data_IF_581100436165
#
_entry.id   IF_581100436165
#
_cell.length_a   1.000
_cell.length_b   1.000
_cell.length_c   1.000
_cell.angle_alpha   90.00
_cell.angle_beta   90.00
_cell.angle_gamma   90.00
#
_symmetry.space_group_name_H-M   'P 1'
#
loop_
_entity.id
_entity.type
_entity.pdbx_description
1 polymer ?
#
# COMPACT_ATOMS: atom_id res chain seq x y z
N UNK A 1 -5.57 5.07 29.77
CA UNK A 1 -3.96 4.96 30.16
C UNK A 1 -3.61 4.37 28.73
N UNK A 2 -2.27 4.09 28.43
CA UNK A 2 -1.22 3.39 27.64
C UNK A 2 -2.14 2.12 26.74
N UNK A 3 -3.24 1.30 28.18
CA UNK A 3 -3.31 -0.09 27.93
C UNK A 3 -4.20 0.15 27.71
N UNK A 4 -5.25 0.81 27.49
CA UNK A 4 -6.84 0.97 27.81
C UNK A 4 -7.67 -0.10 26.16
N UNK A 5 -6.98 -0.06 24.95
CA UNK A 5 -6.93 -0.47 23.97
C UNK A 5 -6.89 -2.15 24.40
N UNK A 6 -6.40 -2.81 25.21
CA UNK A 6 -5.72 -4.06 25.30
C UNK A 6 -7.19 -4.34 26.19
N UNK A 7 -7.76 -4.00 27.41
CA UNK A 7 -9.34 -3.72 27.70
C UNK A 7 -10.04 -3.69 26.90
N UNK A 8 -10.01 -2.85 25.90
CA UNK A 8 -11.22 -3.22 24.67
C UNK A 8 -10.99 -4.71 24.23
N UNK A 9 -9.70 -4.88 23.86
CA UNK A 9 -9.69 -5.80 22.96
C UNK A 9 -9.94 -7.54 23.91
N UNK A 10 -9.81 -7.48 25.25
CA UNK A 10 -10.19 -8.20 26.11
C UNK A 10 -11.75 -8.55 25.87
N UNK A 11 -12.91 -7.28 25.89
CA UNK A 11 -14.24 -7.85 26.14
C UNK A 11 -14.81 -8.87 25.23
N UNK A 12 -16.07 -9.27 25.36
CA UNK A 12 -16.64 -10.45 24.79
C UNK A 12 -17.73 -9.71 24.14
N UNK A 13 -17.95 -8.37 23.64
CA UNK A 13 -18.60 -7.91 22.78
C UNK A 13 -18.26 -6.91 21.72
N UNK A 14 -16.99 -7.48 21.09
CA UNK A 14 -16.57 -7.04 20.60
C UNK A 14 -16.15 -8.19 19.81
N UNK A 15 -16.31 -8.25 18.17
CA UNK A 15 -15.69 -9.11 17.42
C UNK A 15 -14.37 -8.67 16.31
N UNK A 16 -14.78 -7.26 16.14
CA UNK A 16 -13.45 -6.57 15.35
C UNK A 16 -12.55 -5.40 15.70
N UNK A 17 -11.62 -5.46 15.73
CA UNK A 17 -10.76 -4.43 16.28
C UNK A 17 -10.21 -3.28 14.86
N UNK A 18 -10.65 -2.50 14.31
CA UNK A 18 -10.39 -1.58 13.41
C UNK A 18 -9.04 -0.95 14.14
N UNK A 19 -7.96 -1.13 13.65
CA UNK A 19 -6.51 -0.42 13.67
C UNK A 19 -6.00 0.42 12.95
N UNK A 20 -6.33 2.04 13.29
CA UNK A 20 -5.90 3.32 12.70
C UNK A 20 -4.76 4.06 13.55
N UNK A 21 -3.62 3.67 13.93
CA UNK A 21 -2.50 3.95 15.15
C UNK A 21 -0.96 4.64 14.15
N UNK A 22 -0.77 4.94 14.57
CA UNK A 22 1.03 4.52 14.36
C UNK A 22 1.47 3.56 13.62
N UNK A 23 2.41 3.70 12.49
CA UNK A 23 2.85 2.25 11.89
C UNK A 23 3.53 1.59 12.72
N UNK A 24 4.18 1.86 13.87
CA UNK A 24 4.85 0.88 15.00
C UNK A 24 4.01 0.26 15.40
N UNK A 25 3.00 0.89 15.98
CA UNK A 25 2.02 0.12 16.89
C UNK A 25 0.93 -0.99 16.48
N UNK A 26 0.94 -0.66 14.76
CA UNK A 26 -0.04 -1.80 13.92
C UNK A 26 0.07 -3.08 13.92
N UNK A 27 1.74 -4.07 13.86
CA UNK A 27 1.93 -5.00 13.88
C UNK A 27 1.16 -5.49 15.69
N UNK A 28 1.85 -4.78 16.81
CA UNK A 28 1.69 -5.36 17.94
C UNK A 28 0.25 -5.17 18.41
N UNK A 29 -0.25 -4.52 17.65
CA UNK A 29 -1.91 -4.16 18.35
C UNK A 29 -2.87 -5.21 17.52
N UNK A 30 -2.29 -5.83 16.38
CA UNK A 30 -2.87 -6.75 15.90
C UNK A 30 -2.86 -7.97 16.03
N UNK A 31 -1.44 -8.35 16.46
CA UNK A 31 -1.43 -9.90 17.56
C UNK A 31 -1.69 -9.68 18.15
N UNK A 32 -1.70 -8.75 19.38
CA UNK A 32 -2.47 -8.87 20.62
C UNK A 32 -4.06 -9.23 20.24
N UNK A 33 -4.72 -8.20 19.68
CA UNK A 33 -5.98 -8.79 19.39
C UNK A 33 -6.76 -9.73 19.07
N UNK A 34 -5.61 -10.39 17.79
CA UNK A 34 -6.04 -12.26 17.33
C UNK A 34 -5.75 -12.72 18.54
N UNK A 35 -4.93 -12.64 19.30
CA UNK A 35 -4.59 -13.65 21.02
C UNK A 35 -5.75 -13.10 21.74
N UNK A 36 -6.76 -12.46 21.31
CA UNK A 36 -7.74 -12.04 22.37
C UNK A 36 -9.35 -12.62 21.66
N UNK A 37 -8.89 -13.49 20.70
CA UNK A 37 -10.02 -14.14 19.38
C UNK A 37 -10.64 -12.79 18.45
N UNK A 38 -9.64 -11.64 18.46
CA UNK A 38 -10.90 -10.55 17.96
C UNK A 38 -10.52 -10.71 16.69
N UNK A 39 -11.04 -11.17 15.45
CA UNK A 39 -10.58 -10.10 14.16
C UNK A 39 -10.51 -9.00 13.54
N UNK A 40 -9.22 -8.95 12.88
CA UNK A 40 -8.43 -7.65 12.81
C UNK A 40 -8.66 -7.02 11.43
N UNK A 41 -9.19 -5.73 11.77
CA UNK A 41 -8.86 -4.84 10.23
C UNK A 41 -7.63 -4.01 10.61
N UNK A 42 -6.56 -3.78 9.94
CA UNK A 42 -5.43 -2.74 10.20
C UNK A 42 -4.93 -1.86 8.94
N UNK A 43 -4.86 -0.42 9.32
CA UNK A 43 -4.76 0.08 8.31
C UNK A 43 -2.74 0.19 7.57
N UNK A 44 -2.67 0.69 6.44
CA UNK A 44 -1.43 0.64 6.16
C UNK A 44 -0.36 1.21 6.32
N UNK A 45 0.72 0.66 6.10
CA UNK A 45 1.47 -0.49 6.32
C UNK A 45 0.93 -1.60 7.58
N UNK A 46 0.58 -3.01 6.74
CA UNK A 46 0.33 -3.45 8.39
C UNK A 46 1.47 -4.11 9.26
N UNK A 47 2.80 -4.03 8.74
CA UNK A 47 4.30 -4.31 9.79
C UNK A 47 5.10 -3.02 9.29
N UNK A 48 6.33 -2.97 9.56
CA UNK A 48 7.23 -2.30 9.74
C UNK A 48 8.87 -2.86 9.14
N UNK A 49 8.30 -4.26 9.84
CA UNK A 49 9.63 -5.19 10.27
C UNK A 49 8.76 -6.30 9.11
N UNK A 50 10.25 -7.46 8.71
CA UNK A 50 9.87 -8.89 7.90
C UNK A 50 9.62 -9.60 9.28
N UNK A 51 10.22 -9.47 10.35
CA UNK A 51 9.82 -10.32 11.70
C UNK A 51 8.60 -10.44 11.95
N UNK A 52 8.05 -8.62 12.04
CA UNK A 52 6.36 -8.22 12.45
C UNK A 52 5.60 -8.87 10.87
N UNK A 53 5.73 -9.22 9.96
CA UNK A 53 5.08 -9.52 9.20
C UNK A 53 4.90 -11.01 9.67
N UNK A 54 5.99 -12.12 9.94
CA UNK A 54 6.09 -13.37 9.85
C UNK A 54 4.72 -13.12 11.68
N UNK A 55 4.89 -12.61 12.31
CA UNK A 55 4.25 -12.21 13.86
C UNK A 55 2.76 -12.22 13.28
N UNK A 56 2.47 -10.98 12.25
CA UNK A 56 1.25 -11.60 12.01
C UNK A 56 0.45 -12.95 11.37
N UNK A 57 1.28 -13.36 10.32
CA UNK A 57 0.92 -14.70 9.77
C UNK A 57 0.69 -15.65 10.83
N UNK A 58 1.72 -15.73 11.47
CA UNK A 58 1.57 -16.78 12.87
C UNK A 58 0.92 -16.67 13.66
N UNK A 59 0.34 -15.77 13.82
CA UNK A 59 -0.52 -15.43 14.93
C UNK A 59 -2.04 -15.93 13.95
N UNK A 60 -2.57 -15.00 13.12
CA UNK A 60 -3.65 -15.51 12.40
C UNK A 60 -3.75 -16.43 12.30
N UNK A 61 -2.59 -17.66 11.36
CA UNK A 61 -2.92 -19.11 11.39
C UNK A 61 -3.18 -19.66 12.84
N UNK A 62 -2.34 -19.60 13.96
CA UNK A 62 -2.47 -20.03 15.24
C UNK A 62 -3.93 -20.03 16.01
N UNK A 63 -4.47 -18.57 15.50
CA UNK A 63 -5.93 -18.35 16.21
C UNK A 63 -7.34 -18.99 15.42
N UNK A 64 -6.91 -18.73 14.16
CA UNK A 64 -8.16 -18.86 13.54
C UNK A 64 -8.65 -17.05 13.22
N UNK A 65 -8.10 -16.29 13.22
CA UNK A 65 -8.91 -14.55 13.10
C UNK A 65 -8.46 -14.28 11.75
N UNK A 66 -9.31 -14.00 11.43
CA UNK A 66 -9.28 -12.52 10.51
C UNK A 66 -8.16 -11.80 10.67
N UNK A 67 -7.38 -11.64 10.02
CA UNK A 67 -6.22 -10.67 9.58
C UNK A 67 -6.57 -9.58 8.44
N UNK A 68 -7.31 -8.71 8.10
CA UNK A 68 -7.68 -7.78 6.40
C UNK A 68 -6.81 -6.53 6.36
N UNK A 69 -5.67 -6.46 5.96
CA UNK A 69 -4.82 -5.01 5.46
C UNK A 69 -6.12 -4.32 5.16
N UNK A 70 -6.36 -2.89 5.35
CA UNK A 70 -7.26 -2.10 4.95
C UNK A 70 -6.55 -1.29 3.67
N UNK A 71 -6.23 -1.54 2.81
CA UNK A 71 -5.37 -1.49 1.71
C UNK A 71 -6.61 -1.00 0.42
N UNK A 72 -7.00 0.11 1.07
CA UNK A 72 -8.28 0.79 -0.04
C UNK A 72 -8.20 1.03 -1.58
N UNK A 73 -7.02 1.16 -1.72
CA UNK A 73 -6.95 1.37 -3.28
C UNK A 73 -6.82 0.36 -4.22
N UNK A 74 -6.82 -0.64 -3.34
CA UNK A 74 -7.66 -2.08 -4.55
C UNK A 74 -8.78 -2.03 -4.71
N UNK A 75 -9.45 -1.10 -3.83
CA UNK A 75 -10.65 -1.38 -4.28
C UNK A 75 -11.54 0.41 -5.41
N UNK A 76 -10.23 1.27 -5.66
CA UNK A 76 -10.08 2.25 -6.28
C UNK A 76 -11.44 1.82 -7.44
N UNK A 77 -11.53 2.51 -8.17
CA UNK A 77 -13.09 1.96 -9.51
C UNK A 77 -12.16 1.97 -10.47
N UNK A 78 -11.33 2.49 -10.96
CA UNK A 78 -10.45 2.45 -12.23
C UNK A 78 -9.52 0.84 -11.64
N UNK A 79 -8.76 0.76 -11.02
CA UNK A 79 -8.08 -0.28 -9.97
C UNK A 79 -8.91 -1.88 -10.45
N UNK A 80 -10.18 -1.63 -9.77
CA UNK A 80 -11.10 -2.99 -9.92
C UNK A 80 -11.27 -3.01 -11.26
N UNK A 81 -11.79 -2.22 -12.09
CA UNK A 81 -11.46 -1.94 -13.63
C UNK A 81 -10.59 -2.62 -14.34
N UNK A 82 -9.32 -2.25 -13.73
CA UNK A 82 -8.60 -2.95 -15.06
C UNK A 82 -8.22 -4.61 -14.12
N UNK A 83 -8.51 -5.06 -13.14
CA UNK A 83 -8.69 -6.15 -12.40
C UNK A 83 -9.65 -7.02 -13.02
N UNK A 84 -10.88 -6.30 -13.61
CA UNK A 84 -11.99 -6.96 -13.99
C UNK A 84 -11.30 -7.64 -15.32
N UNK A 85 -10.76 -6.32 -16.08
CA UNK A 85 -10.15 -6.46 -17.78
C UNK A 85 -9.29 -7.62 -17.64
N UNK A 86 -7.91 -7.97 -16.93
CA UNK A 86 -7.42 -8.62 -16.88
C UNK A 86 -7.67 -9.88 -16.29
N UNK A 87 -8.86 -10.52 -15.85
CA UNK A 87 -9.55 -11.89 -15.21
C UNK A 87 -10.56 -12.22 -16.64
N UNK A 88 -11.10 -11.18 -17.48
CA UNK A 88 -11.29 -11.58 -18.62
C UNK A 88 -10.41 -11.91 -19.99
N UNK A 89 -9.02 -11.89 -19.46
CA UNK A 89 -8.01 -11.99 -20.46
C UNK A 89 -7.84 -11.27 -21.13
N UNK A 90 -8.10 -9.12 -21.67
CA UNK A 90 -8.28 -9.07 -22.20
C UNK A 90 -6.19 -8.46 -22.11
N UNK A 91 -5.46 -8.28 -21.42
CA UNK A 91 -4.46 -8.29 -21.66
C UNK A 91 -3.60 -9.41 -21.80
N UNK A 92 -3.87 -10.90 -22.26
CA UNK A 92 -3.52 -12.14 -22.19
C UNK A 92 -2.59 -12.47 -21.20
N UNK A 93 -1.91 -13.37 -21.29
CA UNK A 93 -0.80 -13.13 -20.20
C UNK A 93 0.20 -12.23 -19.54
N UNK A 94 0.04 -11.82 -18.42
CA UNK A 94 0.41 -10.61 -17.81
C UNK A 94 2.31 -10.86 -17.47
N UNK A 95 2.87 -10.09 -17.74
CA UNK A 95 3.88 -10.39 -17.94
C UNK A 95 4.99 -9.12 -16.94
N UNK A 96 4.05 -7.94 -16.73
CA UNK A 96 4.83 -6.66 -15.96
C UNK A 96 4.14 -6.07 -15.50
N UNK A 97 4.05 -5.60 -13.99
CA UNK A 97 3.73 -4.49 -13.31
C UNK A 97 4.44 -2.93 -13.08
N UNK A 98 3.91 -2.14 -12.81
CA UNK A 98 4.55 -1.14 -12.43
C UNK A 98 3.52 -0.55 -11.30
N UNK A 99 3.97 0.43 -10.59
CA UNK A 99 3.16 1.12 -9.62
C UNK A 99 4.15 1.88 -8.42
N UNK A 100 3.31 2.71 -7.49
CA UNK A 100 4.22 3.06 -6.75
C UNK A 100 3.38 3.74 -5.83
N UNK A 101 3.96 4.63 -4.82
CA UNK A 101 3.38 5.89 -3.93
C UNK A 101 4.20 7.17 -4.56
N UNK A 102 3.59 7.95 -4.94
CA UNK A 102 4.28 9.07 -5.59
C UNK A 102 3.48 10.24 -5.72
N UNK A 103 3.60 10.77 -4.27
CA UNK A 103 2.45 12.02 -3.42
C UNK A 103 3.80 12.86 -2.78
N UNK A 104 3.51 14.23 -2.87
CA UNK A 104 4.08 15.26 -2.28
C UNK A 104 3.61 15.21 -0.82
N UNK A 105 4.29 15.15 -0.02
CA UNK A 105 4.21 14.64 1.76
C UNK A 105 4.94 15.82 2.51
N UNK A 106 5.34 17.00 1.93
CA UNK A 106 6.44 17.59 2.40
C UNK A 106 5.80 18.33 2.97
N UNK A 107 4.68 18.93 2.98
CA UNK A 107 3.00 20.10 3.64
C UNK A 107 2.81 19.21 5.02
N UNK A 108 2.44 17.40 4.60
CA UNK A 108 2.48 17.09 5.77
C UNK A 108 3.16 16.14 6.76
N UNK A 109 4.59 16.17 6.14
CA UNK A 109 5.51 16.07 7.27
C UNK A 109 5.97 17.00 7.86
N UNK A 110 6.20 18.32 7.32
CA UNK A 110 6.26 19.77 8.54
C UNK A 110 4.61 20.42 8.60
N UNK A 111 4.02 20.94 9.71
CA UNK A 111 3.25 21.55 10.09
C UNK A 111 3.85 22.35 11.52
N UNK A 112 2.69 23.62 11.75
CA UNK A 112 2.71 24.62 12.63
C UNK A 112 2.54 23.45 14.39
N UNK A 113 1.92 22.42 13.68
CA UNK A 113 1.48 21.80 15.43
C UNK A 113 0.30 22.23 15.72
N UNK A 114 -0.64 22.50 14.66
CA UNK A 114 -2.12 22.74 14.98
C UNK A 114 -3.09 22.64 14.00
N UNK A 115 -2.50 22.87 12.27
CA UNK A 115 -2.62 22.37 10.56
C UNK A 115 -1.88 21.10 10.43
N UNK A 116 -3.38 19.98 9.89
CA UNK A 116 -2.17 18.93 9.10
C UNK A 116 -1.45 19.46 8.05
N UNK A 117 -1.81 20.14 7.23
CA UNK A 117 -0.46 20.35 6.07
C UNK A 117 0.48 22.11 6.89
N UNK A 118 1.54 22.17 5.91
CA UNK A 118 2.34 23.10 6.51
C UNK A 118 1.47 24.32 6.01
N UNK A 119 1.57 25.71 6.73
CA UNK A 119 0.56 26.74 5.90
C UNK A 119 1.96 27.82 5.56
N UNK A 120 1.70 28.04 4.16
CA UNK A 120 2.63 28.75 3.33
C UNK A 120 3.00 30.02 3.63
N UNK A 121 4.30 30.13 3.55
CA UNK A 121 4.89 31.45 4.07
C UNK A 121 4.96 31.78 5.83
N UNK A 122 4.09 30.76 7.00
CA UNK A 122 4.51 30.70 8.44
C UNK A 122 5.48 30.59 9.00
N UNK A 123 6.69 30.17 8.17
CA UNK A 123 8.05 29.95 8.27
C UNK A 123 7.76 28.78 9.73
N UNK A 124 7.01 28.61 10.19
CA UNK A 124 6.84 27.27 11.02
C UNK A 124 6.61 26.07 10.84
N UNK A 125 7.69 25.14 11.00
CA UNK A 125 8.22 24.40 10.63
C UNK A 125 8.27 22.98 11.70
N UNK A 126 7.74 22.25 11.96
CA UNK A 126 7.58 21.83 12.92
C UNK A 126 7.43 19.83 12.46
N UNK A 127 8.08 18.93 13.18
CA UNK A 127 8.22 17.74 13.05
C UNK A 127 8.24 16.84 14.62
N UNK A 128 8.19 15.37 14.31
CA UNK A 128 8.18 14.92 16.23
C UNK A 128 6.73 15.31 17.41
N UNK A 129 7.14 15.60 18.25
CA UNK A 129 6.20 15.20 19.02
C UNK A 129 5.71 16.89 19.31
N UNK A 130 6.44 17.72 19.11
CA UNK A 130 5.75 19.32 18.45
C UNK A 130 4.83 19.70 17.52
N UNK A 131 4.77 18.41 16.54
CA UNK A 131 3.98 18.82 15.50
C UNK A 131 2.55 18.02 15.34
N UNK A 132 1.80 18.54 14.70
CA UNK A 132 0.23 17.91 14.72
C UNK A 132 -0.07 16.92 13.58
N UNK A 133 -0.92 15.66 14.22
CA UNK A 133 -1.12 14.82 13.40
C UNK A 133 0.16 14.02 12.92
N UNK A 134 0.05 13.24 11.01
CA UNK A 134 1.14 12.52 11.06
C UNK A 134 2.05 13.23 11.25
N UNK A 135 2.69 13.96 11.30
CA UNK A 135 4.26 14.97 11.52
C UNK A 135 4.73 14.60 12.58
N UNK A 136 4.18 14.07 13.36
CA UNK A 136 4.67 13.80 15.03
C UNK A 136 5.56 12.46 15.03
N UNK A 137 4.99 11.53 13.45
CA UNK A 137 5.85 9.93 13.47
C UNK A 137 6.27 9.53 12.47
N UNK A 138 5.50 9.98 11.68
CA UNK A 138 5.88 9.72 9.67
C UNK A 138 6.84 10.15 9.38
N UNK A 139 7.25 11.65 9.44
CA UNK A 139 8.60 12.22 9.49
C UNK A 139 10.03 11.66 9.99
N UNK A 140 9.61 11.01 11.33
CA UNK A 140 10.79 10.32 11.72
C UNK A 140 10.96 8.89 10.91
N UNK A 141 10.53 8.50 10.28
CA UNK A 141 11.16 7.30 9.36
C UNK A 141 11.55 7.61 8.25
N UNK A 142 11.56 9.16 7.71
CA UNK A 142 12.46 9.52 6.70
C UNK A 142 14.13 10.10 7.39
N UNK A 143 13.80 10.47 9.18
CA UNK A 143 15.16 10.47 9.34
C UNK A 143 15.87 8.86 9.54
N UNK A 144 15.17 7.72 9.78
CA UNK A 144 15.61 6.86 10.68
C UNK A 144 15.78 5.77 9.43
N UNK A 145 15.41 5.56 8.44
CA UNK A 145 15.07 4.77 7.57
C UNK A 145 15.17 5.11 5.77
N UNK A 146 15.70 4.22 4.75
CA UNK A 146 15.85 4.17 3.28
C UNK A 146 15.58 3.16 2.71
N UNK A 147 14.12 3.21 2.25
CA UNK A 147 13.39 1.91 1.61
C UNK A 147 11.99 2.82 1.31
N UNK A 148 11.51 1.70 0.55
CA UNK A 148 10.25 2.17 0.06
C UNK A 148 9.34 1.74 1.60
N UNK A 149 9.01 2.32 2.31
CA UNK A 149 8.63 2.65 3.65
C UNK A 149 6.89 2.64 3.31
N UNK A 150 6.53 3.03 2.40
CA UNK A 150 4.70 3.10 2.04
C UNK A 150 4.71 2.19 0.58
N UNK A 151 5.06 1.04 0.47
CA UNK A 151 5.14 0.14 -0.68
C UNK A 151 3.23 0.27 -1.61
N UNK A 152 2.08 -0.25 -0.20
CA UNK A 152 1.02 -1.23 -0.34
C UNK A 152 0.07 -0.74 -1.12
N UNK A 153 0.21 0.53 -1.57
CA UNK A 153 -1.16 1.55 -2.19
C UNK A 153 -0.67 1.03 -3.76
N UNK A 154 0.75 0.93 -3.99
CA UNK A 154 1.15 0.35 -5.17
C UNK A 154 0.99 -0.91 -5.54
N UNK A 155 1.47 -1.86 -4.81
CA UNK A 155 1.53 -3.23 -4.99
C UNK A 155 0.23 -4.07 -4.65
N UNK A 156 -0.72 -3.33 -3.77
CA UNK A 156 -1.84 -4.61 -3.75
C UNK A 156 -2.53 -4.74 -5.04
N UNK A 157 -2.84 -3.52 -6.02
CA UNK A 157 -3.94 -3.89 -6.88
C UNK A 157 -2.83 -4.34 -7.92
N UNK A 158 -1.89 -4.25 -8.10
CA UNK A 158 -1.12 -5.26 -9.23
C UNK A 158 -0.82 -6.34 -8.33
N UNK A 159 -0.71 -6.75 -7.11
CA UNK A 159 -0.46 -8.28 -6.42
C UNK A 159 -1.61 -9.35 -6.53
N UNK A 160 -3.42 -8.27 -6.90
CA UNK A 160 -4.34 -9.17 -7.43
C UNK A 160 -4.38 -8.98 -8.85
N UNK A 161 -4.06 -8.03 -9.49
CA UNK A 161 -3.59 -8.83 -11.16
C UNK A 161 -2.51 -9.81 -11.67
N UNK A 162 -2.02 -9.89 -10.54
CA UNK A 162 -0.91 -10.98 -10.87
C UNK A 162 -0.99 -12.44 -9.89
N UNK A 163 -2.46 -12.49 -9.36
CA UNK A 163 -2.69 -13.23 -8.57
C UNK A 163 -1.63 -13.65 -6.89
N UNK A 164 -0.78 -12.94 -6.82
CA UNK A 164 -0.06 -12.99 -5.43
C UNK A 164 -0.27 -14.00 -4.62
N UNK A 165 0.16 -14.58 -3.57
CA UNK A 165 0.04 -15.40 -2.85
C UNK A 165 -1.13 -16.74 -3.26
N UNK A 166 -1.77 -16.94 -4.57
CA UNK A 166 -2.87 -16.89 -5.14
C UNK A 166 -2.52 -18.01 -6.75
N UNK A 167 -1.07 -19.02 -6.63
CA UNK A 167 -1.10 -19.52 -7.73
C UNK A 167 0.44 -18.43 -8.21
N UNK A 168 0.47 -17.35 -7.53
CA UNK A 168 1.79 -16.91 -7.78
C UNK A 168 2.09 -16.10 -6.38
N UNK A 169 3.94 -15.76 -6.41
CA UNK A 169 4.27 -15.22 -4.88
C UNK A 169 5.45 -14.47 -5.24
N UNK A 170 5.81 -13.37 -4.63
CA UNK A 170 7.48 -12.80 -4.43
C UNK A 170 8.69 -13.67 -4.59
N UNK A 171 9.61 -13.57 -5.57
CA UNK A 171 10.45 -14.44 -5.19
C UNK A 171 11.64 -14.00 -4.48
N UNK A 172 12.09 -12.52 -5.23
CA UNK A 172 12.81 -11.83 -4.85
C UNK A 172 13.29 -9.83 -5.11
N UNK A 173 13.92 -9.21 -4.98
CA UNK A 173 13.58 -7.96 -4.42
C UNK A 173 15.16 -7.13 -4.89
N UNK A 174 15.37 -6.30 -5.63
CA UNK A 174 16.25 -5.60 -5.93
C UNK A 174 16.20 -3.98 -5.33
N UNK A 175 16.33 -2.71 -4.65
CA UNK A 175 16.02 -1.81 -4.80
C UNK A 175 17.23 -0.88 -4.87
N UNK A 176 16.95 0.30 -5.69
CA UNK A 176 17.83 1.71 -5.31
C UNK A 176 17.28 2.73 -4.59
N UNK A 177 17.97 3.61 -3.84
CA UNK A 177 17.57 5.14 -3.28
C UNK A 177 18.59 6.10 -4.21
N UNK A 178 17.57 7.44 -4.02
CA UNK A 178 18.30 8.75 -4.93
C UNK A 178 19.37 9.01 -3.15
N UNK A 179 19.83 10.24 -3.08
CA UNK A 179 20.19 11.29 -2.21
C UNK A 179 19.08 11.66 -1.88
N UNK A 180 18.31 11.99 -0.43
CA UNK A 180 18.26 13.12 0.07
C UNK A 180 18.04 14.62 0.62
N UNK A 181 17.18 14.72 -0.67
CA UNK A 181 17.59 16.43 -1.07
C UNK A 181 16.25 17.19 -0.59
N UNK A 182 14.97 16.52 -0.99
CA UNK A 182 13.75 17.65 -1.16
C UNK A 182 13.89 17.62 0.09
N UNK A 183 13.35 16.48 1.41
CA UNK A 183 12.99 17.47 2.74
C UNK A 183 13.70 18.65 3.09
N UNK A 184 15.16 19.02 2.94
CA UNK A 184 16.22 19.29 3.66
C UNK A 184 15.84 20.77 2.51
N UNK A 185 15.31 20.75 1.23
CA UNK A 185 15.34 21.52 0.31
C UNK A 185 14.08 22.76 0.75
N UNK A 186 12.85 21.99 1.22
CA UNK A 186 11.80 22.22 1.29
C UNK A 186 11.69 23.01 2.78
N UNK A 187 12.56 22.74 4.03
CA UNK A 187 12.79 23.45 5.27
C UNK A 187 13.41 24.89 4.78
N UNK A 188 14.45 24.75 4.09
CA UNK A 188 15.69 26.13 3.88
C UNK A 188 14.44 27.19 3.06
N UNK A 189 13.73 26.37 2.14
CA UNK A 189 12.87 27.55 1.11
C UNK A 189 11.53 28.20 2.16
N UNK A 190 11.04 27.45 3.21
CA UNK A 190 9.98 27.94 3.93
C UNK A 190 10.47 28.34 5.86
N UNK A 191 11.62 27.95 6.26
CA UNK A 191 12.13 28.47 7.33
C UNK A 191 13.61 28.84 7.31
N UNK A 192 14.30 29.38 6.25
CA UNK A 192 15.56 29.30 5.68
C UNK A 192 16.49 28.72 6.56
N UNK A 193 18.25 28.78 5.88
CA UNK A 193 18.79 28.19 5.99
C UNK A 193 19.32 28.04 7.72
N UNK A 194 19.36 28.69 8.50
CA UNK A 194 19.39 28.64 10.24
C UNK A 194 18.05 28.18 10.45
N UNK A 195 17.28 28.06 10.28
CA UNK A 195 16.19 26.92 10.76
C UNK A 195 16.72 25.06 11.43
N UNK A 196 16.32 25.30 12.82
CA UNK A 196 16.44 23.75 13.76
C UNK A 196 17.11 22.86 12.83
N UNK A 197 15.53 22.72 11.67
CA UNK A 197 15.71 21.34 11.42
C UNK A 197 15.70 21.05 9.57
N UNK A 198 16.99 22.65 9.23
CA UNK A 198 18.17 22.41 7.89
C UNK A 198 18.86 21.70 8.60
N UNK A 199 19.13 21.45 9.95
CA UNK A 199 20.52 20.56 10.13
C UNK A 199 20.27 19.45 10.77
N UNK A 200 18.90 18.33 10.54
CA UNK A 200 18.28 17.14 10.32
C UNK A 200 19.09 16.29 9.19
N UNK A 201 19.20 15.30 9.33
CA UNK A 201 20.01 14.85 8.38
C UNK A 201 18.46 14.04 7.68
N UNK A 202 18.05 14.07 6.50
CA UNK A 202 17.26 12.88 6.64
C UNK A 202 17.88 11.49 5.58
N UNK A 203 17.50 10.30 5.80
CA UNK A 203 18.06 9.05 5.54
C UNK A 203 17.43 8.55 4.73
N UNK A 204 16.55 8.71 4.19
CA UNK A 204 15.21 7.98 3.40
C UNK A 204 15.87 9.02 1.77
N UNK A 205 15.74 8.62 0.99
CA UNK A 205 16.54 8.51 -0.42
C UNK A 205 15.07 9.45 -0.60
N UNK A 206 14.77 10.28 -1.88
CA UNK A 206 13.85 11.15 -2.51
C UNK A 206 12.92 10.03 -3.45
N UNK A 207 13.56 9.62 -4.11
CA UNK A 207 13.02 8.66 -5.15
C UNK A 207 13.37 6.70 -4.49
N UNK A 208 12.80 6.04 -4.32
CA UNK A 208 12.94 4.80 -3.81
C UNK A 208 12.67 4.19 -4.86
N UNK A 209 13.49 2.92 -6.18
CA UNK A 209 13.02 1.98 -7.00
C UNK A 209 13.38 0.89 -6.77
N UNK A 210 12.47 0.07 -6.69
CA UNK A 210 12.40 -1.48 -6.20
C UNK A 210 11.98 -2.54 -7.16
N UNK A 211 12.16 -3.31 -8.14
CA UNK A 211 12.31 -4.39 -8.79
C UNK A 211 12.20 -5.91 -8.40
N UNK A 212 11.09 -6.40 -8.17
CA UNK A 212 10.46 -7.22 -7.65
C UNK A 212 10.25 -8.71 -8.92
N UNK A 213 10.84 -9.80 -8.94
CA UNK A 213 10.70 -11.09 -9.67
C UNK A 213 9.00 -11.85 -8.98
N UNK A 214 8.73 -12.37 -9.83
CA UNK A 214 7.51 -13.20 -9.33
C UNK A 214 7.95 -14.83 -9.91
N UNK A 215 7.27 -15.89 -9.52
CA UNK A 215 7.30 -17.13 -9.73
C UNK A 215 7.29 -17.43 -11.09
N UNK A 216 5.72 -17.15 -10.97
CA UNK A 216 5.23 -17.21 -12.46
C UNK A 216 6.45 -16.30 -14.02
N UNK A 217 7.21 -15.70 -13.89
CA UNK A 217 8.20 -15.05 -14.53
C UNK A 217 7.75 -13.50 -14.30
N UNK A 218 6.51 -13.02 -13.70
CA UNK A 218 6.38 -11.40 -13.97
C UNK A 218 7.63 -11.08 -13.49
N UNK A 219 7.69 -9.32 -13.70
CA UNK A 219 8.42 -8.53 -13.00
C UNK A 219 7.77 -7.09 -12.75
N UNK A 220 7.72 -6.67 -11.23
CA UNK A 220 7.32 -5.52 -10.59
C UNK A 220 8.07 -4.27 -10.57
N UNK A 221 8.03 -2.99 -10.94
CA UNK A 221 8.86 -1.91 -10.63
C UNK A 221 7.84 -1.55 -9.60
N UNK A 222 8.34 -0.92 -8.22
CA UNK A 222 7.43 -0.18 -7.38
C UNK A 222 8.60 0.45 -6.85
N UNK A 223 7.50 2.20 -7.20
CA UNK A 223 8.50 3.33 -6.62
C UNK A 223 8.06 4.24 -5.83
N UNK A 224 8.67 4.60 -4.76
CA UNK A 224 8.31 5.42 -3.88
C UNK A 224 8.79 7.15 -3.65
N UNK A 225 8.13 7.74 -3.59
CA UNK A 225 8.33 9.11 -3.68
C UNK A 225 7.68 10.41 -2.92
N UNK A 226 7.79 10.72 -1.40
CA UNK A 226 7.15 11.21 -0.77
C UNK A 226 7.97 12.80 -0.78
N UNK A 227 8.57 12.87 -0.78
CA UNK A 227 9.95 13.97 -0.47
C UNK A 227 10.00 15.06 -1.70
N UNK A 228 9.69 14.48 -3.01
CA UNK A 228 9.75 15.20 -4.06
C UNK A 228 8.49 16.58 -4.39
N UNK A 229 9.09 17.67 -5.36
CA UNK A 229 6.94 18.20 -5.64
C UNK A 229 6.85 17.20 -7.14
N UNK A 230 5.78 17.01 -6.78
CA UNK A 230 4.61 16.41 -8.05
C UNK A 230 3.38 16.15 -7.55
N UNK A 231 2.15 16.28 -8.40
CA UNK A 231 1.33 15.37 -8.54
C UNK A 231 0.94 14.03 -8.22
N UNK A 232 -0.29 13.96 -7.73
CA UNK A 232 -0.13 12.28 -6.45
C UNK A 232 -0.40 11.82 -7.66
N UNK A 233 0.15 10.64 -7.89
CA UNK A 233 0.15 9.07 -8.75
C UNK A 233 0.61 8.14 -7.87
N UNK A 234 0.21 7.20 -8.95
CA UNK A 234 0.60 5.67 -7.69
C UNK A 234 1.22 4.97 -9.36
N UNK A 235 1.19 5.54 -10.14
CA UNK A 235 2.14 4.94 -11.36
C UNK A 235 1.67 3.67 -12.19
N UNK A 236 0.66 2.98 -11.84
CA UNK A 236 0.08 1.87 -12.09
C UNK A 236 0.48 1.93 -13.20
N UNK A 237 0.98 0.62 -14.08
CA UNK A 237 1.14 -0.02 -14.87
C UNK A 237 0.76 -1.86 -14.97
N UNK A 238 -0.42 -2.07 -15.93
CA UNK A 238 -0.48 -3.91 -16.19
C UNK A 238 -0.69 -4.02 -17.40
N UNK A 239 0.80 -4.74 -17.97
CA UNK A 239 1.03 -5.43 -19.20
C UNK A 239 1.23 -6.79 -19.09
N UNK A 240 0.71 -7.09 -20.35
CA UNK A 240 0.44 -8.33 -20.90
C UNK A 240 1.08 -8.92 -22.53
N UNK A 241 0.58 -9.81 -23.12
CA UNK A 241 0.86 -10.24 -24.14
C UNK A 241 0.22 -9.34 -25.31
N UNK A 242 -1.20 -9.13 -24.55
CA UNK A 242 -2.35 -8.68 -25.94
C UNK A 242 -2.71 -7.03 -25.47
N UNK A 243 -1.92 -6.64 -24.33
CA UNK A 243 -2.27 -5.29 -24.22
C UNK A 243 -2.01 -4.77 -22.80
N UNK A 244 -2.00 -3.12 -22.38
CA UNK A 244 -1.47 -2.69 -21.40
C UNK A 244 -2.47 -1.65 -20.67
N UNK A 245 -2.51 -1.44 -19.89
CA UNK A 245 -3.02 -0.28 -18.98
C UNK A 245 -1.77 0.37 -18.39
N UNK A 246 -1.99 1.84 -17.99
CA UNK A 246 -0.81 2.92 -17.54
C UNK A 246 -2.17 4.18 -17.16
N UNK A 247 -2.47 3.90 -15.60
CA UNK A 247 -2.80 4.98 -15.12
C UNK A 247 -2.52 6.49 -15.38
N UNK A 248 -1.29 7.13 -15.57
CA UNK A 248 -0.64 8.10 -15.84
C UNK A 248 -0.67 8.24 -17.14
N UNK A 249 -1.40 9.53 -17.69
CA UNK A 249 -2.12 9.65 -18.82
C UNK A 249 -3.48 8.74 -19.52
N UNK A 250 -4.01 7.93 -18.60
CA UNK A 250 -5.28 7.36 -18.66
C UNK A 250 -5.16 6.52 -19.83
N UNK A 251 -4.57 5.85 -20.06
CA UNK A 251 -4.15 4.90 -21.39
C UNK A 251 -4.25 3.58 -21.27
N UNK A 252 -5.25 3.08 -22.20
CA UNK A 252 -5.43 1.78 -22.87
C UNK A 252 -4.82 1.39 -24.00
N UNK A 253 -3.93 0.10 -24.21
CA UNK A 253 -4.08 -0.47 -25.66
C UNK A 253 -4.36 -2.10 -25.34
N UNK A 254 -5.25 -2.45 -26.49
CA UNK A 254 -5.58 -3.45 -26.21
C UNK A 254 -5.35 -4.28 -28.05
N UNK A 255 -4.81 -5.14 -27.96
CA UNK A 255 -4.29 -5.72 -29.68
C UNK A 255 -5.38 -5.90 -29.98
N UNK A 256 -5.83 -5.76 -31.19
CA UNK A 256 -6.82 -5.93 -32.46
C UNK A 256 -8.36 -5.31 -31.76
N UNK A 257 -7.99 -4.76 -30.61
CA UNK A 257 -9.03 -3.54 -30.76
C UNK A 257 -9.08 -2.28 -30.47
N UNK A 258 -7.86 -1.84 -30.17
CA UNK A 258 -7.61 -0.52 -30.12
C UNK A 258 -7.23 0.09 -31.44
N UNK A 259 -6.85 1.28 -31.90
CA UNK A 259 -6.31 1.04 -33.18
C UNK A 259 -4.64 1.11 -33.29
N UNK A 260 -4.19 0.66 -34.23
CA UNK A 260 -2.57 0.33 -33.96
C UNK A 260 -1.32 0.99 -33.68
N UNK A 261 -0.43 1.39 -32.68
CA UNK A 261 0.07 2.52 -32.30
C UNK A 261 -0.75 3.83 -31.61
N UNK A 262 -2.06 3.77 -31.47
CA UNK A 262 -2.48 4.53 -30.57
C UNK A 262 -3.35 4.02 -29.33
N UNK A 263 -2.92 5.07 -28.05
CA UNK A 263 -3.84 4.93 -27.17
C UNK A 263 -4.95 4.86 -27.24
N UNK A 264 -5.81 4.38 -26.56
CA UNK A 264 -7.12 4.93 -26.06
C UNK A 264 -7.37 5.30 -24.84
N UNK A 265 -8.43 6.12 -24.31
CA UNK A 265 -9.00 7.00 -23.28
C UNK A 265 -9.47 5.60 -22.05
N UNK A 266 -8.96 5.36 -21.11
CA UNK A 266 -8.94 4.58 -20.42
C UNK A 266 -10.36 4.51 -19.40
N UNK A 267 -11.13 5.92 -19.66
CA UNK A 267 -12.54 5.81 -19.13
C UNK A 267 -13.60 5.08 -19.73
N UNK A 268 -13.27 4.86 -21.09
CA UNK A 268 -14.21 4.33 -22.30
C UNK A 268 -14.17 3.11 -21.72
N UNK A 269 -12.73 2.23 -21.74
CA UNK A 269 -12.39 1.07 -21.25
C UNK A 269 -13.17 0.43 -19.95
N UNK A 270 -12.87 1.31 -18.74
CA UNK A 270 -13.68 1.24 -17.43
C UNK A 270 -15.05 1.38 -17.39
N UNK A 271 -15.73 2.21 -18.23
CA UNK A 271 -17.84 2.07 -18.46
C UNK A 271 -17.70 0.89 -18.60
N UNK A 272 -17.21 0.05 -20.07
CA UNK A 272 -17.69 -1.07 -20.15
C UNK A 272 -17.32 -2.17 -19.04
N UNK A 273 -15.85 -2.17 -18.60
CA UNK A 273 -15.56 -3.17 -17.86
C UNK A 273 -15.76 -3.11 -16.05
N UNK A 274 -16.52 -2.03 -15.42
CA UNK A 274 -16.80 -1.38 -14.48
C UNK A 274 -17.02 -3.05 -13.45
N UNK A 275 -16.47 -3.20 -12.33
CA UNK A 275 -16.57 -4.34 -11.60
C UNK A 275 -18.14 -4.04 -10.76
N UNK A 276 -18.94 -5.58 -10.81
CA UNK A 276 -19.63 -5.97 -10.23
C UNK A 276 -20.33 -5.18 -9.10
N UNK A 277 -18.96 -5.07 -8.18
CA UNK A 277 -19.02 -4.66 -6.91
C UNK A 277 -18.90 -3.24 -6.47
N UNK A 278 -18.42 -2.27 -7.83
CA UNK A 278 -18.86 -1.11 -7.50
C UNK A 278 -20.21 -0.72 -7.89
N UNK A 279 -20.53 -1.12 -8.89
CA UNK A 279 -21.85 -1.19 -9.96
C UNK A 279 -22.66 -1.38 -9.06
N UNK A 280 -22.98 -2.42 -8.21
CA UNK A 280 -23.77 -2.26 -7.18
C UNK A 280 -24.07 -1.39 -5.64
N UNK A 281 -22.99 -1.04 -5.46
CA UNK A 281 -23.04 -0.68 -3.90
C UNK A 281 -22.62 1.64 -4.51
N UNK A 282 -22.33 1.94 -5.88
CA UNK A 282 -22.28 3.38 -6.14
C UNK A 282 -23.05 4.45 -5.48
N UNK A 283 -24.48 3.66 -5.28
CA UNK A 283 -25.13 4.91 -4.27
C UNK A 283 -24.52 5.38 -2.90
N UNK A 284 -24.24 3.81 -2.59
CA UNK A 284 -23.73 4.11 -0.92
C UNK A 284 -22.57 4.28 -0.49
N UNK A 285 -21.87 4.44 -1.65
CA UNK A 285 -20.68 5.00 -1.59
C UNK A 285 -20.04 6.00 -1.98
N UNK A 286 -21.61 6.52 -2.93
CA UNK A 286 -20.96 7.80 -3.26
C UNK A 286 -20.71 9.03 -2.13
N UNK A 287 -21.25 9.42 -1.18
CA UNK A 287 -20.24 10.02 0.48
C UNK A 287 -19.30 9.59 0.81
N UNK A 288 -19.03 8.71 0.87
CA UNK A 288 -17.69 7.86 1.17
C UNK A 288 -16.54 8.40 1.18
N UNK A 289 -15.55 8.27 2.19
CA UNK A 289 -14.21 8.99 2.09
C UNK A 289 -13.45 8.20 1.07
N UNK A 290 -12.68 8.88 0.24
CA UNK A 290 -11.72 8.67 -0.48
C UNK A 290 -12.13 8.45 -2.02
N UNK A 291 -13.14 9.35 -2.43
CA UNK A 291 -14.20 8.75 -3.99
C UNK A 291 -15.21 7.39 -3.65
N UNK A 292 -15.59 6.41 -2.18
CA UNK A 292 -16.03 5.59 -2.05
C UNK A 292 -15.45 4.30 -2.01
N UNK A 293 -14.39 4.35 -1.93
CA UNK A 293 -13.52 2.66 -1.86
C UNK A 293 -13.14 2.47 -0.65
N UNK A 294 -13.20 3.43 0.29
CA UNK A 294 -13.39 3.22 2.15
C UNK A 294 -14.78 2.66 2.71
N UNK A 295 -15.40 2.82 1.77
CA UNK A 295 -16.91 1.98 1.75
C UNK A 295 -17.06 0.48 1.36
N UNK A 296 -16.93 0.34 0.02
CA UNK A 296 -17.33 -0.52 -0.77
C UNK A 296 -15.63 -1.50 0.01
N UNK A 297 -14.48 -0.90 0.80
CA UNK A 297 -13.52 -2.26 1.37
C UNK A 297 -14.00 -2.46 2.45
N UNK A 298 -14.32 -1.59 3.35
CA UNK A 298 -15.45 -2.08 4.65
C UNK A 298 -17.00 -2.65 4.58
N UNK A 299 -17.27 -2.97 3.56
CA UNK A 299 -18.43 -3.59 3.00
C UNK A 299 -18.31 -4.82 2.50
N UNK A 300 -17.11 -4.87 2.05
CA UNK A 300 -16.39 -6.63 2.11
C UNK A 300 -15.77 -7.57 2.95
N UNK A 301 -15.02 -6.57 3.72
CA UNK A 301 -14.50 -6.91 4.65
C UNK A 301 -15.77 -7.52 5.95
N UNK A 302 -16.56 -6.68 6.44
CA UNK A 302 -18.05 -6.94 6.91
C UNK A 302 -19.04 -7.97 6.47
N UNK A 303 -19.10 -8.42 5.43
CA UNK A 303 -19.75 -9.11 4.35
C UNK A 303 -18.51 -10.88 4.23
N UNK A 304 -17.78 -10.77 4.51
CA UNK A 304 -16.61 -11.94 4.47
C UNK A 304 -16.76 -12.53 6.30
N UNK A 305 -16.47 -11.43 7.27
CA UNK A 305 -16.82 -11.92 8.50
C UNK A 305 -17.79 -12.50 8.44
N UNK A 306 -18.99 -11.91 8.43
CA UNK A 306 -20.37 -12.33 8.59
C UNK A 306 -21.00 -13.71 7.93
N UNK A 307 -20.41 -13.65 7.07
CA UNK A 307 -20.83 -14.84 6.23
C UNK A 307 -19.43 -16.12 5.92
N UNK A 308 -18.52 -16.17 6.98
CA UNK A 308 -17.47 -16.92 7.18
C UNK A 308 -16.55 -16.76 6.10
N UNK A 309 -16.64 -16.26 4.83
CA UNK A 309 -15.95 -16.21 3.71
C UNK A 309 -14.35 -15.99 4.57
N UNK A 310 -13.76 -16.36 3.74
CA UNK A 310 -11.84 -15.79 4.11
C UNK A 310 -11.93 -14.26 3.85
N UNK A 311 -10.81 -14.01 4.59
CA UNK A 311 -10.64 -12.46 4.24
C UNK A 311 -10.35 -11.66 3.21
N UNK A 312 -10.81 -11.04 2.48
CA UNK A 312 -10.58 -9.91 1.48
C UNK A 312 -9.02 -10.11 0.94
N UNK A 313 -8.52 -9.34 1.68
CA UNK A 313 -7.03 -9.02 2.06
C UNK A 313 -6.59 -9.55 2.93
N UNK A 314 -6.02 -10.53 2.58
CA UNK A 314 -5.48 -11.78 4.47
C UNK A 314 -4.16 -11.46 4.58
N UNK A 315 -4.22 -12.00 5.62
CA UNK A 315 -2.64 -12.20 6.37
C UNK A 315 -1.38 -12.06 5.23
N UNK A 316 -1.38 -12.87 4.86
CA UNK A 316 -0.73 -13.21 3.64
C UNK A 316 -0.25 -12.46 2.77
N UNK A 317 -1.33 -11.29 2.54
CA UNK A 317 -1.57 -10.50 1.75
C UNK A 317 -0.63 -9.09 2.67
N UNK A 318 -1.36 -8.80 3.50
CA UNK A 318 -0.98 -7.93 4.54
C UNK A 318 0.77 -7.79 5.22
N UNK A 319 1.52 -9.27 4.98
CA UNK A 319 3.01 -9.36 4.67
C UNK A 319 3.78 -9.45 3.79
N UNK A 320 2.92 -10.18 2.72
CA UNK A 320 4.01 -9.87 1.24
C UNK A 320 4.09 -8.03 1.10
N UNK A 321 3.38 -7.41 1.39
CA UNK A 321 2.83 -6.32 0.61
C UNK A 321 3.79 -5.49 2.09
N UNK A 322 3.97 -5.64 3.12
CA UNK A 322 4.29 -4.79 4.10
C UNK A 322 5.84 -5.22 4.10
N UNK A 323 6.23 -6.11 4.08
CA UNK A 323 7.23 -6.92 4.09
C UNK A 323 8.21 -6.41 2.93
N UNK A 324 7.72 -5.11 1.72
CA UNK A 324 8.91 -4.72 0.79
C UNK A 324 9.56 -3.15 1.84
N UNK A 325 9.21 -3.43 2.35
CA UNK A 325 10.02 -1.87 3.22
C UNK A 325 10.68 -2.75 4.06
N UNK A 326 11.22 -3.69 4.69
CA UNK A 326 12.06 -3.92 5.10
C UNK A 326 13.36 -4.69 4.31
N UNK A 327 12.40 -5.54 3.03
CA UNK A 327 13.76 -5.94 2.30
C UNK A 327 13.92 -4.95 1.57
N UNK A 328 13.77 -3.47 1.01
CA UNK A 328 13.66 -2.28 0.09
C UNK A 328 15.04 -2.06 0.54
N UNK A 329 15.08 -1.84 2.01
CA UNK A 329 16.36 -1.08 3.04
C UNK A 329 17.43 -1.83 3.54
N UNK A 330 17.17 -3.18 3.16
CA UNK A 330 18.28 -4.38 3.00
C UNK A 330 18.69 -4.56 2.07
N UNK A 331 18.25 -4.43 0.96
CA UNK A 331 18.67 -4.03 -0.33
C UNK A 331 19.67 -2.96 -1.08
N UNK A 332 19.31 -1.82 -0.55
CA UNK A 332 19.79 -0.52 -0.65
C UNK A 332 21.06 -0.88 0.50
N UNK A 333 20.75 -1.00 1.80
CA UNK A 333 22.00 -0.89 2.47
C UNK A 333 23.21 -1.79 2.04
N UNK A 334 22.81 -2.73 1.16
CA UNK A 334 23.78 -3.94 0.54
C UNK A 334 24.26 -3.30 -0.74
N UNK A 335 23.93 -2.24 -1.06
CA UNK A 335 24.46 -1.54 -2.26
C UNK A 335 23.50 -1.94 -3.29
N UNK A 336 22.22 -2.51 -3.62
CA UNK A 336 21.45 -2.86 -4.44
C UNK A 336 21.38 -4.54 -4.44
N UNK A 337 21.97 -5.35 -3.89
CA UNK A 337 21.98 -6.73 -3.64
C UNK A 337 20.31 -6.87 -4.00
N UNK A 338 19.81 -8.20 -4.43
CA UNK A 338 19.10 -9.18 -4.34
C UNK A 338 18.91 -9.27 -3.26
N UNK A 339 17.94 -9.28 -2.88
CA UNK A 339 17.15 -10.42 -1.48
C UNK A 339 16.11 -11.14 -1.88
N UNK A 340 16.28 -12.55 -1.15
CA UNK A 340 15.19 -13.32 -1.29
C UNK A 340 13.82 -12.87 -0.63
N UNK A 341 12.81 -13.11 -1.18
CA UNK A 341 11.45 -12.54 -0.68
C UNK A 341 10.73 -13.77 0.33
N UNK A 342 10.79 -13.58 1.33
CA UNK A 342 9.97 -14.65 2.17
C UNK A 342 8.98 -15.18 1.23
N UNK A 343 8.59 -16.73 1.54
CA UNK A 343 7.28 -16.67 1.60
C UNK A 343 6.62 -17.33 2.93
N UNK A 344 5.59 -16.54 2.49
CA UNK A 344 4.61 -16.41 3.92
C UNK A 344 3.52 -17.39 4.05
N UNK A 345 3.44 -18.05 2.97
CA UNK A 345 2.38 -18.89 2.98
C UNK A 345 3.05 -20.18 2.51
N UNK A 346 3.95 -20.87 3.28
CA UNK A 346 4.66 -22.16 3.20
C UNK A 346 4.85 -22.83 1.89
N UNK A 347 4.36 -22.44 1.20
CA UNK A 347 4.07 -23.21 0.04
C UNK A 347 2.55 -23.10 -0.44
N UNK A 348 1.47 -22.69 0.46
CA UNK A 348 0.42 -23.01 0.54
C UNK A 348 -0.14 -22.24 -1.26
N UNK A 349 0.65 -20.80 -1.37
CA UNK A 349 0.09 -20.36 -2.79
C UNK A 349 0.08 -21.12 -4.05
N UNK A 350 0.40 -22.00 -4.20
CA UNK A 350 0.48 -23.10 -4.93
C UNK A 350 -1.32 -23.51 -5.36
N UNK A 351 -1.47 -23.68 -4.39
CA UNK A 351 -3.10 -24.32 -4.24
C UNK A 351 -4.15 -23.34 -3.63
N UNK A 352 -3.98 -21.96 -3.18
CA UNK A 352 -4.75 -20.77 -2.98
C UNK A 352 -5.21 -20.52 -4.37
N UNK A 353 -6.61 -20.32 -4.32
CA UNK A 353 -7.82 -19.67 -5.32
C UNK A 353 -7.80 -17.53 -5.09
N UNK A 354 -7.87 -17.05 -6.08
CA UNK A 354 -8.14 -15.78 -6.10
C UNK A 354 -9.52 -15.61 -5.03
N UNK A 355 -9.52 -14.48 -4.22
CA UNK A 355 -10.73 -14.62 -3.43
C UNK A 355 -11.00 -12.94 -2.97
N UNK A 356 -10.21 -11.79 -3.39
CA UNK A 356 -10.52 -10.87 -3.74
C UNK A 356 -11.38 -10.40 -4.53
N UNK A 357 -12.75 -9.50 -4.75
CA UNK A 357 -13.55 -8.99 -5.04
C UNK A 357 -14.04 -10.05 -6.06
N UNK A 358 -14.72 -11.01 -5.79
CA UNK A 358 -15.31 -12.03 -6.44
C UNK A 358 -16.97 -11.93 -7.00
#
# INVERSE_FOLDING_TARGET
GKDVWKEMCGRDDIDLVYICTDWHSHAPMAVYAMKQGKHVAVEVPAAMTVAECWDLVNVSEATGSHLNIMENVCYRRDCMAALNMVRQGLFGEILHGGCGYEHDLREVKFNDGTHYNYVPGSGDLRMGPTAFAEAQWRTNHSVHRNGDIYPTHGIGPIAHCMDINRGNRFLSLSAMATQSRGLHKFIVDNGGENHPLAKVNFNLGDIVTSMIKCSNGQTIIVTHDTNSPRPYSLGFRVQGTEGLWMNDGDHVYVQGKSKPHRWDDSDEWFKKYDHKLWASLESQAAEAGHGGMDYIMMYDLIDAIRNKKPAPMDCYDAAAWSAISGLSEMSIARGGALVDFPDFTRGQWIHRQPQFAL
#
